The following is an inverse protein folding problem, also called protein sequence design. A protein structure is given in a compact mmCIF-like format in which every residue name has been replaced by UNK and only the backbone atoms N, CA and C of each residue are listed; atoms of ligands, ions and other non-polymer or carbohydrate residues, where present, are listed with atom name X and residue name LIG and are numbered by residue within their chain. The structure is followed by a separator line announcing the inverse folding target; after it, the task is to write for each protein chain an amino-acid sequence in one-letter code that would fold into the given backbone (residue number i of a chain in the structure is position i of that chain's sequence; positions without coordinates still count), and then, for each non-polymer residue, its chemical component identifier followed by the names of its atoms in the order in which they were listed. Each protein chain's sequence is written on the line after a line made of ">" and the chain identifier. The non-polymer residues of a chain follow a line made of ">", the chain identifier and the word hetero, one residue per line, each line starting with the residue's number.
data_IF_738815292308
#
_entry.id   IF_738815292308
#
_cell.length_a   1.000
_cell.length_b   1.000
_cell.length_c   1.000
_cell.angle_alpha   90.00
_cell.angle_beta   90.00
_cell.angle_gamma   90.00
#
_symmetry.space_group_name_H-M   'P 1'
#
loop_
_entity.id
_entity.type
_entity.pdbx_description
1 polymer ?
#
# COMPACT_ATOMS: atom_id res chain seq x y z
N UNK A 1 -29.49 6.15 -2.23
CA UNK A 1 -28.67 7.44 -2.09
C UNK A 1 -27.81 7.67 -1.43
N UNK A 2 -27.22 7.40 -0.12
CA UNK A 2 -25.99 7.50 0.68
C UNK A 2 -25.04 6.89 -0.32
N UNK A 3 -25.47 5.59 -0.63
CA UNK A 3 -24.04 4.60 -1.08
C UNK A 3 -23.48 4.98 -2.00
N UNK A 4 -24.08 5.94 -3.59
CA UNK A 4 -23.46 6.89 -4.49
C UNK A 4 -22.23 7.74 -4.03
N UNK A 5 -22.51 8.43 -3.19
CA UNK A 5 -22.20 10.06 -2.22
C UNK A 5 -21.01 8.96 -1.48
N UNK A 6 -20.81 8.20 -0.58
CA UNK A 6 -19.64 7.44 -0.18
C UNK A 6 -18.97 7.23 -1.49
N UNK A 7 -19.33 6.45 -2.10
CA UNK A 7 -18.34 5.82 -3.19
C UNK A 7 -17.86 7.35 -4.20
N UNK A 8 -18.28 8.54 -4.42
CA UNK A 8 -17.59 9.41 -4.62
C UNK A 8 -16.70 9.91 -3.71
N UNK A 9 -16.79 9.97 -2.75
CA UNK A 9 -15.87 11.12 -1.55
C UNK A 9 -14.49 9.55 -1.99
N UNK A 10 -15.12 8.24 -1.55
CA UNK A 10 -13.66 7.30 -1.88
C UNK A 10 -12.94 7.03 -2.98
N UNK A 11 -13.65 7.58 -4.03
CA UNK A 11 -12.92 7.79 -5.48
C UNK A 11 -12.13 8.96 -5.54
N UNK A 12 -12.66 10.10 -4.52
CA UNK A 12 -12.07 11.32 -4.61
C UNK A 12 -10.62 11.43 -3.87
N UNK A 13 -10.73 10.45 -2.73
CA UNK A 13 -9.56 9.95 -1.73
C UNK A 13 -8.80 9.24 -2.18
N UNK A 14 -8.72 8.18 -3.03
CA UNK A 14 -7.57 7.03 -3.75
C UNK A 14 -7.01 8.00 -4.99
N UNK A 15 -7.86 8.55 -5.66
CA UNK A 15 -7.06 9.69 -6.70
C UNK A 15 -6.33 11.00 -5.95
N UNK A 16 -6.39 10.93 -4.52
CA UNK A 16 -5.59 11.84 -4.29
C UNK A 16 -4.57 11.41 -3.56
N UNK A 17 -4.55 10.18 -3.02
CA UNK A 17 -3.42 8.95 -2.84
C UNK A 17 -2.67 8.82 -3.90
N UNK A 18 -3.27 8.69 -5.19
CA UNK A 18 -2.16 7.82 -6.65
C UNK A 18 -1.50 9.25 -6.69
N UNK A 19 -1.86 10.86 -7.09
CA UNK A 19 -0.76 12.22 -6.85
C UNK A 19 -0.23 12.08 -6.20
N UNK A 20 -0.33 11.74 -4.79
CA UNK A 20 0.46 11.63 -4.05
C UNK A 20 1.44 10.87 -4.21
N UNK A 21 1.63 9.55 -4.46
CA UNK A 21 2.57 8.55 -4.80
C UNK A 21 3.38 8.62 -6.01
N UNK A 22 2.62 9.39 -6.89
CA UNK A 22 2.94 9.47 -7.96
C UNK A 22 4.41 10.96 -8.19
N UNK A 23 3.88 11.75 -7.29
CA UNK A 23 5.48 12.80 -7.02
C UNK A 23 6.24 12.03 -5.86
N UNK A 24 5.55 11.14 -4.76
CA UNK A 24 7.00 10.50 -4.33
C UNK A 24 7.94 9.88 -5.33
N UNK A 25 7.09 8.86 -6.71
CA UNK A 25 7.98 8.47 -7.57
C UNK A 25 8.67 9.44 -8.66
N UNK A 26 8.63 10.84 -8.50
CA UNK A 26 8.80 11.77 -9.28
C UNK A 26 9.92 12.19 -8.71
N UNK A 27 10.15 12.53 -7.40
CA UNK A 27 11.28 12.47 -6.89
C UNK A 27 12.35 12.16 -6.51
N UNK A 28 12.25 10.40 -6.38
CA UNK A 28 13.30 9.43 -6.27
C UNK A 28 13.54 9.38 -8.26
N UNK A 29 12.64 9.66 -8.52
CA UNK A 29 13.67 9.25 -10.10
C UNK A 29 14.43 10.57 -10.34
N UNK A 30 14.14 11.90 -9.65
CA UNK A 30 14.66 13.00 -10.11
C UNK A 30 16.50 12.90 -9.38
N UNK A 31 16.31 12.05 -8.63
CA UNK A 31 17.26 11.67 -7.54
C UNK A 31 17.91 9.97 -8.16
N UNK A 32 18.05 10.04 -8.84
CA UNK A 32 18.28 8.51 -9.41
C UNK A 32 18.08 7.78 -8.54
N UNK A 33 17.39 7.26 -7.80
CA UNK A 33 16.52 6.58 -6.68
C UNK A 33 15.56 5.34 -7.49
N UNK A 34 15.98 4.03 -7.85
CA UNK A 34 15.76 2.98 -8.04
C UNK A 34 15.15 2.40 -6.83
N UNK A 35 13.71 2.31 -6.59
CA UNK A 35 12.63 2.04 -5.20
C UNK A 35 13.31 0.37 -5.47
N UNK A 36 13.04 -0.28 -6.61
CA UNK A 36 13.13 -1.93 -6.11
C UNK A 36 14.30 -2.24 -5.38
N UNK A 37 15.58 -1.47 -5.81
CA UNK A 37 16.66 -2.09 -5.38
C UNK A 37 16.56 -1.94 -3.36
N UNK A 38 15.78 -1.38 -3.22
CA UNK A 38 15.31 -0.83 -1.68
C UNK A 38 14.60 -1.69 -0.96
N UNK A 39 14.87 -1.94 0.67
CA UNK A 39 13.62 -2.97 1.10
C UNK A 39 13.00 -1.41 1.74
N UNK A 40 11.62 -1.55 2.03
CA UNK A 40 10.48 -0.92 2.30
C UNK A 40 9.88 -0.94 3.22
N UNK A 41 9.83 -0.77 4.40
CA UNK A 41 8.29 -0.23 5.42
C UNK A 41 7.49 0.75 5.35
N UNK A 42 5.87 0.23 4.86
CA UNK A 42 4.49 1.10 4.79
C UNK A 42 4.08 1.29 6.23
N UNK A 43 3.73 2.22 6.60
CA UNK A 43 3.50 2.42 8.17
C UNK A 43 2.05 3.14 8.16
N UNK A 44 1.22 2.34 8.62
CA UNK A 44 -0.36 2.79 8.66
C UNK A 44 -0.64 2.69 7.52
N UNK A 45 -0.27 1.20 6.75
CA UNK A 45 -0.91 0.89 5.09
C UNK A 45 -2.43 0.88 4.97
N UNK A 46 -3.71 0.47 6.07
CA UNK A 46 -5.03 1.15 6.14
C UNK A 46 -5.06 0.09 4.80
N UNK A 47 -5.76 0.58 3.69
CA UNK A 47 -6.39 0.04 2.65
C UNK A 47 -5.63 -0.38 1.32
N UNK A 48 -4.52 -0.92 1.89
CA UNK A 48 -3.51 -1.28 0.87
C UNK A 48 -3.54 -0.32 -0.29
N UNK A 49 -3.33 1.22 -0.58
CA UNK A 49 -3.51 1.91 -1.86
C UNK A 49 -2.30 2.00 -1.97
N UNK A 50 -0.76 1.77 -1.87
CA UNK A 50 0.32 2.09 -1.93
C UNK A 50 0.80 0.97 -2.71
N UNK A 51 0.27 -0.57 -1.93
CA UNK A 51 1.06 -1.75 -2.46
C UNK A 51 -0.10 -2.26 -3.83
N UNK A 52 -1.04 -1.71 -3.86
CA UNK A 52 -1.82 -2.17 -5.36
C UNK A 52 -1.05 -1.46 -6.05
N UNK A 53 -1.05 0.27 -5.77
CA UNK A 53 -0.02 1.23 -6.31
C UNK A 53 1.01 0.47 -7.44
N UNK A 54 2.02 0.19 -6.67
CA UNK A 54 3.24 -0.46 -6.74
C UNK A 54 3.07 -1.62 -7.95
N UNK A 55 2.45 -2.65 -7.13
CA UNK A 55 2.19 -3.75 -8.07
C UNK A 55 1.90 -3.45 -9.43
N UNK A 56 0.35 -2.43 -9.77
CA UNK A 56 0.11 -2.31 -11.01
C UNK A 56 0.67 -1.80 -12.11
N UNK A 57 1.85 -0.73 -11.59
CA UNK A 57 2.65 -0.05 -11.80
C UNK A 57 4.05 -0.95 -12.03
N UNK A 58 4.33 -2.43 -11.66
CA UNK A 58 5.44 -3.10 -11.85
C UNK A 58 6.79 -2.97 -10.70
N UNK A 59 6.17 -1.71 -9.76
CA UNK A 59 7.35 -1.15 -9.04
C UNK A 59 7.80 -1.78 -7.65
N UNK A 60 7.20 -2.72 -7.24
CA UNK A 60 6.98 -3.19 -6.21
C UNK A 60 8.65 -3.97 -5.79
N UNK A 61 9.73 -3.06 -4.23
CA UNK A 61 10.50 -4.00 -4.01
C UNK A 61 10.81 -5.53 -3.83
N UNK A 62 11.73 -5.72 -3.88
CA UNK A 62 11.97 -6.90 -3.79
C UNK A 62 11.38 -7.40 -1.61
N UNK A 63 11.56 -6.45 -1.08
CA UNK A 63 11.52 -6.54 0.01
C UNK A 63 9.99 -5.46 0.53
N UNK A 64 9.40 -5.81 0.79
CA UNK A 64 8.55 -5.01 1.00
C UNK A 64 7.24 -5.05 2.11
N UNK A 65 7.38 -4.44 3.71
CA UNK A 65 6.91 -4.75 4.89
C UNK A 65 5.86 -3.74 4.59
N UNK A 66 4.29 -3.80 5.15
CA UNK A 66 3.34 -3.26 5.62
C UNK A 66 3.02 -3.66 6.51
N UNK A 67 2.39 -2.58 7.65
CA UNK A 67 1.96 -2.60 9.25
C UNK A 67 0.75 -1.38 9.37
N UNK A 68 0.16 -1.83 10.08
CA UNK A 68 -0.94 -1.36 10.75
C UNK A 68 -1.24 -1.40 12.25
N UNK A 69 -2.00 -0.33 12.85
CA UNK A 69 -1.75 -0.66 14.31
C UNK A 69 -3.25 -1.77 14.70
N UNK A 70 -3.96 -1.68 13.50
CA UNK A 70 -5.68 -2.07 13.45
C UNK A 70 -5.41 -3.25 12.74
N UNK A 71 -5.40 -4.11 13.85
CA UNK A 71 -5.29 -6.02 12.84
C UNK A 71 -6.93 -6.02 11.79
N UNK A 72 -8.27 -5.31 12.17
CA UNK A 72 -9.08 -5.84 11.00
C UNK A 72 -8.71 -5.67 9.85
N UNK A 73 -7.46 -4.18 9.87
CA UNK A 73 -7.38 -3.94 8.20
C UNK A 73 -6.28 -4.58 8.04
N UNK A 74 -5.68 -5.76 8.55
CA UNK A 74 -4.67 -6.60 7.99
C UNK A 74 -5.36 -7.63 7.61
N UNK A 75 -6.55 -8.03 8.06
CA UNK A 75 -7.07 -9.24 8.08
C UNK A 75 -8.31 -9.27 6.64
N UNK A 76 -8.81 -7.71 6.39
CA UNK A 76 -9.27 -7.05 4.82
C UNK A 76 -7.78 -7.63 3.99
N UNK A 77 -6.53 -7.79 4.14
CA UNK A 77 -5.89 -7.76 3.29
C UNK A 77 -5.81 -9.45 2.72
N UNK A 78 -6.47 -10.28 3.59
CA UNK A 78 -6.70 -11.98 2.70
C UNK A 78 -6.89 -11.70 1.23
N UNK A 79 -7.87 -10.84 0.67
CA UNK A 79 -8.39 -10.77 -0.32
C UNK A 79 -7.31 -10.39 -1.48
N UNK A 80 -6.00 -9.40 -0.70
CA UNK A 80 -4.92 -8.81 -1.88
C UNK A 80 -4.04 -9.78 -1.82
N UNK A 81 -3.78 -10.88 -0.59
CA UNK A 81 -2.25 -11.81 0.01
C UNK A 81 -2.16 -12.67 -1.50
N UNK A 82 -3.46 -13.14 -2.20
CA UNK A 82 -3.49 -14.12 -3.48
C UNK A 82 -2.22 -13.18 -4.25
N UNK A 83 -2.32 -12.09 -4.92
CA UNK A 83 -1.78 -11.20 -5.84
C UNK A 83 -0.55 -10.62 -5.52
N UNK A 84 -0.10 -10.69 -4.14
CA UNK A 84 0.97 -10.69 -3.64
C UNK A 84 1.95 -11.70 -3.60
N UNK A 85 1.41 -12.55 -3.39
CA UNK A 85 1.79 -14.56 -3.99
C UNK A 85 2.10 -14.60 -4.55
N UNK A 86 1.48 -14.46 -6.12
CA UNK A 86 1.58 -14.71 -6.82
C UNK A 86 2.93 -13.88 -7.68
N UNK A 87 3.13 -12.59 -6.97
CA UNK A 87 4.38 -11.98 -7.21
C UNK A 87 5.59 -12.25 -6.67
N UNK A 88 5.58 -13.04 -6.00
CA UNK A 88 6.62 -13.37 -4.59
C UNK A 88 7.58 -12.30 -4.17
N UNK A 89 6.17 -11.85 -3.19
CA UNK A 89 6.79 -10.72 -2.61
C UNK A 89 6.90 -11.25 -1.03
N UNK A 90 7.81 -10.77 -0.03
CA UNK A 90 7.63 -11.34 0.97
C UNK A 90 6.65 -10.47 2.06
N UNK A 91 5.74 -10.27 2.37
CA UNK A 91 5.03 -9.78 3.04
C UNK A 91 4.64 -10.18 4.78
N UNK A 92 5.12 -9.07 5.65
CA UNK A 92 5.34 -9.61 6.85
C UNK A 92 4.10 -8.58 7.52
N UNK A 93 2.74 -8.88 8.17
CA UNK A 93 2.04 -8.08 8.93
C UNK A 93 2.06 -8.10 10.04
N UNK A 94 2.13 -7.03 11.03
CA UNK A 94 2.21 -6.93 12.07
C UNK A 94 1.07 -6.19 12.51
N UNK A 95 0.14 -6.53 13.91
CA UNK A 95 -0.71 -5.53 14.22
C UNK A 95 0.02 -5.34 15.95
N UNK A 96 -0.74 -4.00 16.84
CA UNK A 96 0.11 -3.45 17.65
C UNK A 96 -1.02 -3.99 18.94
N UNK A 97 -1.65 -5.18 18.60
CA UNK A 97 -2.55 -5.39 19.67
C UNK A 97 -2.30 -5.98 20.85
N UNK A 98 -0.66 -5.90 20.99
CA UNK A 98 -0.26 -6.31 22.12
C UNK A 98 0.89 -5.34 23.17
N UNK A 99 0.24 -3.42 23.11
CA UNK A 99 0.97 -3.16 24.53
C UNK A 99 -0.60 -2.81 25.45
N UNK A 100 -0.10 -3.41 26.35
CA UNK A 100 -1.44 -3.63 27.07
C UNK A 100 -2.18 -2.19 27.98
#
# INVERSE_FOLDING_TARGET
>A
MATKFFSKIYTTWENKQIKKYEKILEILKDNSIDIKRFKSLNIGCSGFFLEKFLIERELLPKFFVSIDIYRSVLEEFISIRKILLKNRINFILASGDSMP
#
